data_IF_161366034835
#
_entry.id   IF_161366034835
#
_cell.length_a   1.000
_cell.length_b   1.000
_cell.length_c   1.000
_cell.angle_alpha   90.00
_cell.angle_beta   90.00
_cell.angle_gamma   90.00
#
_symmetry.space_group_name_H-M   'P 1'
#
loop_
_entity.id
_entity.type
_entity.pdbx_description
1 polymer ?
#
# COMPACT_ATOMS: atom_id res chain seq x y z
N UNK A 1 1.67 19.39 5.94
CA UNK A 1 0.94 19.87 7.12
C UNK A 1 -0.03 18.86 7.88
N UNK A 2 0.01 17.97 7.48
CA UNK A 2 -1.11 16.80 7.69
C UNK A 2 -0.61 16.89 9.08
N UNK A 3 0.96 15.86 8.78
CA UNK A 3 1.70 15.72 10.47
C UNK A 3 1.36 16.69 11.46
N UNK A 4 1.71 17.64 11.03
CA UNK A 4 1.75 18.79 12.33
C UNK A 4 0.47 19.17 12.85
N UNK A 5 -0.59 18.85 12.07
CA UNK A 5 -1.98 19.00 12.73
C UNK A 5 -2.29 18.07 13.36
N UNK A 6 -2.12 16.60 12.95
CA UNK A 6 -1.98 15.70 14.13
C UNK A 6 -1.53 15.68 14.68
N UNK A 7 -0.56 16.21 15.52
CA UNK A 7 0.48 16.24 16.31
C UNK A 7 -0.28 17.08 17.58
N UNK A 8 -0.44 18.50 16.71
CA UNK A 8 -1.29 19.51 17.65
C UNK A 8 -2.42 18.93 18.03
N UNK A 9 -2.98 18.03 17.82
CA UNK A 9 -4.39 17.61 18.46
C UNK A 9 -4.10 16.11 18.85
N UNK A 10 -2.76 15.71 19.29
CA UNK A 10 -2.63 14.79 19.91
C UNK A 10 -2.88 13.44 19.19
N UNK A 11 -3.21 13.57 17.87
CA UNK A 11 -3.52 12.02 16.82
C UNK A 11 -2.07 11.43 16.34
N UNK A 12 -2.05 10.23 16.26
CA UNK A 12 -0.85 9.77 15.73
C UNK A 12 -1.38 9.13 14.61
N UNK A 13 -0.33 10.51 13.11
CA UNK A 13 -0.69 10.40 12.20
C UNK A 13 -0.07 8.94 11.47
N UNK A 14 -0.75 8.69 10.58
CA UNK A 14 -0.24 7.53 9.81
C UNK A 14 -0.23 7.95 8.19
N UNK A 15 0.48 7.96 7.47
CA UNK A 15 0.57 8.54 6.11
C UNK A 15 0.76 7.19 5.05
N UNK A 16 0.35 7.37 4.37
CA UNK A 16 -0.01 6.23 3.20
C UNK A 16 -0.44 7.27 1.24
N UNK A 17 -0.49 6.34 0.44
CA UNK A 17 -0.82 6.90 -1.03
C UNK A 17 -2.08 5.38 -1.44
N UNK A 18 -3.16 5.67 -1.90
CA UNK A 18 -3.81 4.65 -2.99
C UNK A 18 -2.65 5.01 -4.47
N UNK A 19 -2.33 3.81 -4.64
CA UNK A 19 -1.90 3.55 -5.93
C UNK A 19 -2.96 3.24 -7.10
N UNK A 20 -2.99 4.19 -8.04
CA UNK A 20 -4.24 3.83 -8.94
C UNK A 20 -3.55 4.27 -10.21
N UNK A 21 -4.32 3.55 -11.28
CA UNK A 21 -3.58 3.64 -12.86
C UNK A 21 -5.58 4.15 -13.16
N UNK A 22 -5.71 5.27 -13.54
CA UNK A 22 -7.12 5.77 -13.38
C UNK A 22 -7.85 5.39 -12.62
N UNK A 23 -9.24 4.85 -12.41
CA UNK A 23 -10.07 4.40 -11.98
C UNK A 23 -9.65 3.21 -11.11
N UNK A 24 -8.64 2.59 -11.59
CA UNK A 24 -8.42 1.44 -10.81
C UNK A 24 -7.47 1.65 -9.28
N UNK A 25 -7.84 0.85 -9.01
CA UNK A 25 -7.15 0.52 -7.54
C UNK A 25 -6.01 -0.48 -7.32
N UNK A 26 -4.81 -0.32 -7.73
CA UNK A 26 -3.63 -1.20 -7.68
C UNK A 26 -3.39 -1.74 -6.18
N UNK A 27 -2.96 -1.02 -5.33
CA UNK A 27 -2.62 -1.03 -3.96
C UNK A 27 -2.41 -0.22 -3.04
N UNK A 28 -2.51 0.14 -2.00
CA UNK A 28 -2.52 0.74 -1.25
C UNK A 28 -0.81 0.71 -0.51
N UNK A 29 -0.22 1.99 -0.60
CA UNK A 29 0.97 1.75 0.89
C UNK A 29 1.16 2.98 2.31
N UNK A 30 1.60 2.31 2.78
CA UNK A 30 1.72 2.81 4.54
C UNK A 30 3.18 2.82 4.63
N UNK A 31 3.54 4.32 4.80
CA UNK A 31 4.67 4.51 5.63
C UNK A 31 4.81 3.97 6.98
N UNK A 32 5.67 3.07 7.39
CA UNK A 32 6.00 3.32 9.06
C UNK A 32 6.78 4.11 9.81
N UNK A 33 7.48 4.60 9.29
CA UNK A 33 8.90 5.31 9.50
C UNK A 33 9.38 6.64 8.28
N UNK A 34 9.81 7.61 8.14
CA UNK A 34 10.22 8.48 7.25
C UNK A 34 11.10 7.68 6.24
N UNK A 35 11.84 6.69 6.21
CA UNK A 35 12.12 6.23 5.16
C UNK A 35 11.41 5.61 4.26
N UNK A 36 10.16 4.88 4.67
CA UNK A 36 9.31 5.04 4.45
C UNK A 36 8.51 5.57 3.45
N UNK A 37 8.35 6.80 4.14
CA UNK A 37 7.97 8.01 3.35
C UNK A 37 8.39 8.52 2.50
N UNK A 38 10.00 8.41 2.39
CA UNK A 38 11.07 8.68 1.11
C UNK A 38 10.28 8.03 0.26
N UNK A 39 10.90 6.54 0.44
CA UNK A 39 10.37 5.80 -0.84
C UNK A 39 9.16 5.74 -1.49
N UNK A 40 8.08 6.20 -1.24
CA UNK A 40 6.60 6.31 -2.01
C UNK A 40 6.71 7.96 -2.43
N UNK A 41 7.40 8.77 -2.26
CA UNK A 41 7.93 9.62 -2.48
C UNK A 41 8.75 9.93 -3.84
N UNK A 42 9.40 8.57 -3.26
CA UNK A 42 10.34 8.66 -4.94
C UNK A 42 9.53 7.97 -5.59
N UNK A 43 8.89 6.90 -5.53
CA UNK A 43 7.96 6.02 -6.51
C UNK A 43 7.14 6.87 -7.35
N UNK A 44 6.22 7.32 -6.29
CA UNK A 44 5.37 8.48 -6.85
C UNK A 44 5.77 9.62 -7.95
N UNK A 45 7.20 10.13 -7.77
CA UNK A 45 7.77 10.99 -8.24
C UNK A 45 8.24 10.29 -10.12
N UNK A 46 8.89 8.78 -9.64
CA UNK A 46 9.39 8.13 -10.81
C UNK A 46 8.29 8.26 -11.74
N UNK A 47 7.06 7.60 -11.64
CA UNK A 47 6.25 7.06 -11.99
C UNK A 47 5.25 8.23 -12.36
N UNK A 48 5.05 9.18 -11.74
CA UNK A 48 3.83 10.76 -12.50
C UNK A 48 4.58 11.42 -13.28
N UNK A 49 5.95 11.86 -12.83
CA UNK A 49 6.99 12.77 -13.73
C UNK A 49 7.11 12.04 -15.01
N UNK A 50 7.36 11.27 -15.05
CA UNK A 50 7.71 10.13 -16.54
C UNK A 50 6.69 9.94 -17.08
N UNK A 51 5.19 10.21 -16.93
CA UNK A 51 4.18 9.73 -17.01
C UNK A 51 3.64 7.93 -17.32
N UNK A 52 4.72 7.27 -16.14
CA UNK A 52 4.45 5.69 -16.74
C UNK A 52 3.59 5.54 -15.64
N UNK A 53 2.92 4.23 -16.36
CA UNK A 53 1.48 3.93 -15.42
C UNK A 53 2.80 3.09 -14.08
N UNK A 54 1.92 2.78 -13.11
CA UNK A 54 2.12 1.96 -11.94
C UNK A 54 1.75 0.82 -12.23
N UNK A 55 3.05 -0.12 -11.70
CA UNK A 55 3.36 -1.60 -11.95
C UNK A 55 1.84 -2.19 -11.46
N UNK A 56 1.11 -3.40 -12.16
CA UNK A 56 0.20 -3.98 -11.45
C UNK A 56 1.12 -4.94 -10.62
N UNK A 57 -0.09 -5.50 -9.51
CA UNK A 57 0.74 -6.33 -8.05
C UNK A 57 1.56 -7.27 -8.56
N UNK A 58 1.46 -8.21 -9.47
CA UNK A 58 1.98 -8.94 -9.95
C UNK A 58 3.60 -8.84 -10.48
N UNK A 59 3.71 -7.39 -10.95
CA UNK A 59 4.93 -7.06 -11.52
C UNK A 59 5.67 -6.60 -10.04
N UNK A 60 5.28 -6.19 -9.10
CA UNK A 60 6.11 -6.09 -7.86
C UNK A 60 6.82 -7.04 -7.14
N UNK A 61 7.58 -7.43 -7.34
CA UNK A 61 8.54 -8.09 -6.07
C UNK A 61 8.54 -7.83 -4.99
N UNK A 62 8.73 -6.46 -4.36
CA UNK A 62 8.69 -5.52 -3.16
C UNK A 62 8.53 -4.37 -3.35
N UNK A 63 7.72 -3.64 -2.48
CA UNK A 63 7.78 -2.54 -1.79
C UNK A 63 9.05 -2.31 -1.14
N UNK A 64 9.49 -1.35 -0.94
CA UNK A 64 10.64 -0.56 0.40
C UNK A 64 11.53 -1.44 0.34
N UNK A 65 12.78 -0.59 0.47
CA UNK A 65 14.43 -1.19 0.57
C UNK A 65 14.24 -1.81 1.63
N UNK A 66 13.79 -1.52 2.84
CA UNK A 66 13.48 -2.69 4.36
C UNK A 66 12.02 -3.08 4.77
N UNK A 67 11.92 -4.18 5.19
CA UNK A 67 10.18 -5.00 5.33
C UNK A 67 9.59 -3.91 6.49
N UNK A 68 10.22 -3.21 7.21
CA UNK A 68 10.10 -2.30 8.55
C UNK A 68 9.61 -0.60 7.82
N UNK A 69 9.87 -0.36 6.80
CA UNK A 69 10.09 0.90 6.66
C UNK A 69 8.51 1.26 5.89
N UNK A 70 7.29 -0.15 5.62
CA UNK A 70 5.99 0.72 5.15
C UNK A 70 5.54 -0.84 4.95
N UNK A 71 4.19 -0.78 4.67
CA UNK A 71 3.17 -1.57 4.57
C UNK A 71 2.55 -1.83 3.47
N UNK A 72 1.96 -2.77 2.56
CA UNK A 72 1.41 -2.82 1.12
C UNK A 72 0.44 -3.54 1.04
N UNK A 73 -0.79 -3.05 1.18
CA UNK A 73 -2.11 -4.08 1.22
C UNK A 73 -2.52 -3.45 -0.27
N UNK A 74 -2.70 -4.71 -0.67
CA UNK A 74 -3.64 -5.18 -2.18
C UNK A 74 -4.67 -5.75 -1.75
N UNK A 75 -5.70 -5.04 -3.31
CA UNK A 75 -7.11 -5.83 -3.38
C UNK A 75 -7.30 -7.36 -3.41
N UNK A 76 -8.58 -7.61 -2.67
CA UNK A 76 -8.74 -9.10 -2.84
C UNK A 76 -8.76 -10.07 -4.21
N UNK A 77 -7.68 -10.37 -4.49
CA UNK A 77 -7.70 -11.71 -5.61
C UNK A 77 -6.77 -11.23 -6.22
N UNK A 78 -5.89 -10.06 -6.20
CA UNK A 78 -5.30 -9.78 -7.10
C UNK A 78 -3.59 -10.06 -6.72
N UNK A 79 -3.49 -10.81 -5.41
CA UNK A 79 -2.15 -11.53 -5.24
C UNK A 79 -2.21 -12.84 -4.12
N UNK A 80 -1.70 -13.64 -4.83
CA UNK A 80 -1.60 -14.90 -4.16
C UNK A 80 -1.13 -14.77 -2.72
N UNK A 81 -1.60 -15.40 -1.88
CA UNK A 81 -1.38 -15.47 -0.17
C UNK A 81 -0.44 -16.19 -0.05
N UNK A 82 0.20 -17.01 -0.72
CA UNK A 82 1.20 -17.58 -0.23
C UNK A 82 2.72 -16.56 -1.00
N UNK A 83 2.56 -15.96 -1.56
CA UNK A 83 3.47 -14.99 -1.91
C UNK A 83 3.85 -13.79 -1.35
N UNK A 84 2.83 -13.47 -0.24
CA UNK A 84 2.94 -12.29 0.53
C UNK A 84 3.99 -12.36 1.42
N UNK A 85 4.70 -11.18 1.61
CA UNK A 85 5.72 -10.98 2.84
C UNK A 85 5.23 -10.30 3.96
N UNK A 86 6.02 -10.36 5.07
CA UNK A 86 5.18 -9.82 6.42
C UNK A 86 4.75 -8.62 6.57
N UNK A 87 5.44 -7.51 5.53
CA UNK A 87 4.43 -6.39 5.35
C UNK A 87 3.71 -6.04 4.31
N UNK A 88 2.74 -7.04 3.62
CA UNK A 88 2.17 -7.38 2.60
C UNK A 88 0.41 -8.06 2.79
N UNK A 89 -0.05 -7.41 2.48
CA UNK A 89 -1.72 -7.63 3.54
C UNK A 89 -2.76 -7.82 2.05
N UNK A 90 -3.89 -8.42 2.34
CA UNK A 90 -4.60 -8.34 1.68
C UNK A 90 -5.99 -7.70 2.09
N UNK A 91 -6.60 -6.29 1.50
CA UNK A 91 -7.50 -5.45 2.01
C UNK A 91 -8.94 -6.05 1.53
N UNK A 92 -10.02 -6.96 2.66
CA UNK A 92 -11.22 -7.37 2.29
C UNK A 92 -12.40 -6.41 2.72
N UNK A 93 -12.48 -5.82 1.55
CA UNK A 93 -13.55 -4.63 1.27
C UNK A 93 -15.22 -5.73 2.37
N UNK A 94 -15.80 -4.83 3.05
CA UNK A 94 -16.98 -5.19 3.81
C UNK A 94 -18.27 -5.87 2.65
N UNK A 95 -18.15 -5.58 1.28
CA UNK A 95 -18.70 -6.37 0.22
C UNK A 95 -18.36 -8.05 -0.31
N UNK A 96 -16.56 -7.76 0.29
CA UNK A 96 -16.07 -9.02 0.06
C UNK A 96 -16.02 -10.17 1.25
N UNK A 97 -16.65 -9.99 2.64
CA UNK A 97 -17.08 -10.54 3.63
C UNK A 97 -16.83 -12.25 3.40
N UNK A 98 -17.71 -12.79 2.61
CA UNK A 98 -17.99 -14.08 2.35
C UNK A 98 -16.48 -14.63 1.84
N UNK A 99 -15.33 -13.75 1.34
CA UNK A 99 -13.84 -14.43 0.86
C UNK A 99 -13.13 -15.12 2.07
N UNK A 100 -13.63 -14.18 2.95
CA UNK A 100 -12.84 -15.05 4.96
C UNK A 100 -13.45 -16.13 5.09
N UNK A 101 -14.44 -16.63 4.39
CA UNK A 101 -14.94 -17.82 4.80
C UNK A 101 -14.23 -18.88 3.74
N UNK A 102 -13.79 -18.44 2.74
CA UNK A 102 -13.37 -19.66 1.40
C UNK A 102 -11.90 -19.36 1.92
N UNK A 103 -11.30 -18.18 2.65
CA UNK A 103 -9.63 -18.35 3.37
C UNK A 103 -9.30 -19.58 4.29
N UNK A 104 -10.48 -20.03 5.13
CA UNK A 104 -10.16 -20.57 6.40
C UNK A 104 -10.29 -22.27 6.37
N UNK A 105 -11.06 -22.51 5.36
CA UNK A 105 -11.77 -23.38 4.76
C UNK A 105 -10.54 -24.18 3.65
#
# INVERSE_FOLDING_TARGET
EFVKLCRDNGIKPVIGTEIRNEDELLYILIAANNNGLHWIHDFLSFHLTNKHPFPPCDNVESFFGNIKDGYAIFPYNTKPLAGLKENEFIGIRNRELNALVTLIF
#
